data_IF_943368102602
#
_entry.id   IF_943368102602
#
_cell.length_a   1.000
_cell.length_b   1.000
_cell.length_c   1.000
_cell.angle_alpha   90.00
_cell.angle_beta   90.00
_cell.angle_gamma   90.00
#
_symmetry.space_group_name_H-M   'P 1'
#
loop_
_entity.id
_entity.type
_entity.pdbx_description
1 polymer ?
#
# COMPACT_ATOMS: atom_id res chain seq x y z
N UNK A 1 16.35 -8.81 -9.32
CA UNK A 1 15.35 -9.34 -8.23
C UNK A 1 14.41 -10.29 -8.19
N UNK A 2 14.23 -11.10 -7.59
CA UNK A 2 12.65 -11.71 -7.78
C UNK A 2 11.39 -10.44 -7.49
N UNK A 3 10.33 -10.68 -8.03
CA UNK A 3 9.36 -9.36 -7.73
C UNK A 3 9.16 -9.46 -6.08
N UNK A 4 8.90 -10.50 -5.77
CA UNK A 4 8.72 -10.54 -4.02
C UNK A 4 10.12 -9.54 -3.06
N UNK A 5 11.12 -9.88 -4.00
CA UNK A 5 12.66 -9.32 -2.84
C UNK A 5 12.29 -7.56 -3.33
N UNK A 6 11.90 -7.05 -4.83
CA UNK A 6 11.49 -5.77 -4.96
C UNK A 6 10.44 -5.09 -4.39
N UNK A 7 9.26 -6.08 -4.30
CA UNK A 7 8.27 -5.23 -3.32
C UNK A 7 8.88 -4.99 -1.80
N UNK A 8 9.42 -6.31 -1.63
CA UNK A 8 10.02 -5.94 0.55
C UNK A 8 11.07 -4.74 0.34
N UNK A 9 12.12 -4.71 -0.84
CA UNK A 9 12.97 -3.45 -0.89
C UNK A 9 12.32 -2.19 -1.11
N UNK A 10 10.90 -1.88 -1.83
CA UNK A 10 10.54 -0.96 -1.53
C UNK A 10 9.87 -0.58 -0.12
N UNK A 11 9.22 -1.91 0.55
CA UNK A 11 8.35 -1.74 1.53
C UNK A 11 9.86 -0.73 2.61
N UNK A 12 10.54 -1.68 2.09
CA UNK A 12 11.92 -1.23 3.34
C UNK A 12 12.12 0.24 2.97
N UNK A 13 12.22 0.90 2.02
CA UNK A 13 12.41 2.28 1.64
C UNK A 13 11.27 3.12 2.27
N UNK A 14 10.01 2.52 1.60
CA UNK A 14 8.56 3.08 2.19
C UNK A 14 8.80 3.67 3.90
N UNK A 15 9.43 2.36 4.56
CA UNK A 15 9.35 2.81 6.10
C UNK A 15 10.16 3.53 7.13
N UNK A 16 11.67 3.89 6.08
CA UNK A 16 12.93 4.09 6.32
C UNK A 16 12.92 5.91 6.32
N UNK A 17 12.33 6.47 7.52
CA UNK A 17 12.37 8.19 7.15
C UNK A 17 12.95 8.90 6.91
N UNK A 18 14.38 8.65 7.03
CA UNK A 18 15.66 9.38 6.45
C UNK A 18 16.40 8.64 5.02
N UNK A 19 15.71 7.67 4.50
CA UNK A 19 15.79 7.29 2.87
C UNK A 19 15.78 8.41 1.67
N UNK A 20 16.33 8.66 1.38
CA UNK A 20 16.62 9.92 -0.10
C UNK A 20 15.58 9.49 -1.04
N UNK A 21 15.35 8.14 -0.78
CA UNK A 21 14.47 7.57 -1.78
C UNK A 21 12.93 7.67 -1.60
N UNK A 22 12.62 7.59 -0.26
CA UNK A 22 11.23 7.44 0.23
C UNK A 22 10.58 9.07 -0.08
N UNK A 23 9.67 8.48 -1.44
CA UNK A 23 8.28 9.11 -1.76
C UNK A 23 7.55 8.75 -1.00
N UNK A 24 6.30 9.36 -0.56
CA UNK A 24 5.33 9.39 0.01
C UNK A 24 4.46 11.03 -0.58
N UNK A 25 3.27 10.28 -0.51
CA UNK A 25 1.92 11.74 -0.67
C UNK A 25 1.64 11.98 0.85
N UNK A 26 1.11 13.00 0.78
CA UNK A 26 0.70 13.90 1.27
C UNK A 26 -0.84 13.34 2.02
N UNK A 27 -0.65 12.30 3.02
CA UNK A 27 -2.04 11.98 3.62
C UNK A 27 -2.15 12.62 4.76
N UNK A 28 -3.60 13.58 4.98
CA UNK A 28 -3.54 14.58 6.28
C UNK A 28 -4.54 13.91 6.98
N UNK A 29 -4.41 13.83 7.99
CA UNK A 29 -5.74 13.55 9.32
C UNK A 29 -7.40 14.00 9.08
N UNK A 30 -7.39 14.77 8.24
CA UNK A 30 -9.17 15.15 7.51
C UNK A 30 -9.10 13.89 6.84
N UNK A 31 -8.66 13.68 6.26
CA UNK A 31 -9.01 12.56 4.56
C UNK A 31 -9.12 11.18 5.64
N UNK A 32 -10.64 10.80 5.34
CA UNK A 32 -11.39 9.68 6.40
C UNK A 32 -11.24 8.19 5.27
N UNK A 33 -10.85 8.29 4.07
CA UNK A 33 -10.87 7.31 3.43
C UNK A 33 -10.33 7.50 2.12
N UNK A 34 -9.42 6.39 1.79
CA UNK A 34 -7.94 6.65 0.93
C UNK A 34 -8.21 4.87 -0.02
N UNK A 35 -7.57 5.24 -0.80
CA UNK A 35 -7.88 4.27 -1.95
C UNK A 35 -6.64 4.72 -2.92
N UNK A 36 -5.59 3.30 -2.48
CA UNK A 36 -4.08 3.25 -3.42
C UNK A 36 -4.44 2.56 -4.63
N UNK A 37 -3.86 3.10 -5.69
CA UNK A 37 -4.27 1.91 -7.23
C UNK A 37 -3.02 1.70 -7.31
N UNK A 38 -2.80 0.45 -8.25
CA UNK A 38 -1.42 0.39 -8.28
C UNK A 38 -0.64 0.16 -7.30
N UNK A 39 -1.29 -0.49 -5.77
CA UNK A 39 -0.63 -0.35 -4.38
C UNK A 39 0.35 -1.17 -4.55
N UNK A 40 0.93 -2.23 -4.93
CA UNK A 40 1.95 -3.36 -4.81
C UNK A 40 2.00 -4.08 -4.05
N UNK A 41 2.45 -4.10 -2.77
CA UNK A 41 2.47 -4.69 -1.79
C UNK A 41 1.91 -4.16 -0.94
N UNK A 42 1.48 -2.72 -1.06
CA UNK A 42 0.78 -1.55 -0.04
C UNK A 42 1.91 -0.78 0.93
N UNK A 43 2.92 -0.61 0.54
CA UNK A 43 4.01 0.29 0.92
C UNK A 43 3.91 1.68 1.90
N UNK A 44 3.01 2.13 0.20
CA UNK A 44 2.31 3.59 0.36
C UNK A 44 1.17 3.65 2.43
N UNK A 45 0.15 2.88 2.17
CA UNK A 45 -0.54 2.84 3.37
C UNK A 45 -0.05 2.11 4.34
N UNK A 46 0.96 0.71 4.39
CA UNK A 46 1.80 0.78 5.35
C UNK A 46 2.22 1.22 6.15
N UNK A 47 3.24 2.78 5.51
CA UNK A 47 4.20 3.63 5.98
C UNK A 47 4.00 4.94 5.87
N UNK A 48 2.64 5.11 5.61
CA UNK A 48 1.71 6.26 5.87
C UNK A 48 1.14 7.05 7.38
N UNK A 49 1.12 6.18 8.08
CA UNK A 49 0.98 6.07 9.54
C UNK A 49 -0.57 6.80 9.92
N UNK A 50 -1.82 6.20 9.20
CA UNK A 50 -2.97 6.20 9.05
C UNK A 50 -3.35 6.69 10.00
N UNK A 51 -4.62 7.38 10.71
CA UNK A 51 -5.27 7.47 11.70
C UNK A 51 -6.80 6.08 11.77
N UNK A 52 -6.42 5.61 12.77
CA UNK A 52 -6.89 4.15 13.12
C UNK A 52 -8.49 4.10 12.44
N UNK A 53 -9.16 5.07 12.42
CA UNK A 53 -10.40 6.16 11.92
C UNK A 53 -10.43 5.81 10.57
N UNK A 54 -9.31 5.83 10.03
CA UNK A 54 -9.10 6.36 8.55
C UNK A 54 -9.23 4.72 7.82
N UNK A 55 -10.18 5.00 6.65
CA UNK A 55 -10.37 3.72 5.90
C UNK A 55 -9.56 3.66 4.78
N UNK A 56 -8.79 2.42 4.94
CA UNK A 56 -7.95 2.13 3.44
C UNK A 56 -7.27 1.15 2.84
N UNK A 57 -7.75 1.38 1.66
CA UNK A 57 -7.75 0.18 0.98
C UNK A 57 -6.48 0.33 -0.52
N UNK A 58 -6.16 -0.79 -1.13
CA UNK A 58 -5.14 -0.57 -1.87
C UNK A 58 -5.76 -2.12 -2.97
N UNK A 59 -5.47 -1.07 -4.33
CA UNK A 59 -5.86 -2.60 -5.33
C UNK A 59 -4.71 -2.81 -6.20
N UNK A 60 -4.15 -3.73 -6.40
CA UNK A 60 -3.13 -4.21 -7.04
C UNK A 60 -3.61 -5.57 -8.29
N UNK A 61 -3.34 -5.07 -9.78
CA UNK A 61 -3.18 -6.13 -10.83
C UNK A 61 -2.40 -7.44 -10.41
N UNK A 62 -1.30 -7.21 -9.24
CA UNK A 62 -0.48 -8.60 -9.61
C UNK A 62 -0.92 -9.26 -7.93
N UNK A 63 -1.36 -10.16 -8.16
CA UNK A 63 -1.99 -10.77 -6.69
C UNK A 63 -0.54 -11.23 -5.40
N UNK A 64 0.58 -11.63 -6.10
CA UNK A 64 1.57 -11.68 -5.66
C UNK A 64 2.43 -10.64 -4.53
N UNK A 65 2.41 -9.43 -5.11
CA UNK A 65 2.33 -8.50 -4.74
C UNK A 65 1.29 -7.85 -3.44
N UNK A 66 0.22 -8.30 -3.61
CA UNK A 66 -0.37 -8.05 -2.41
C UNK A 66 -0.17 -9.53 -1.07
N UNK A 67 0.05 -10.32 -1.77
CA UNK A 67 0.56 -11.54 -0.56
C UNK A 67 1.61 -10.84 0.23
N UNK A 68 2.35 -10.17 -0.36
CA UNK A 68 3.91 -9.96 0.30
C UNK A 68 3.74 -8.74 1.31
N UNK A 69 2.37 -7.97 1.66
CA UNK A 69 2.37 -6.98 2.71
C UNK A 69 1.48 -7.96 3.93
N UNK A 70 1.65 -7.49 5.05
CA UNK A 70 0.89 -7.21 6.37
C UNK A 70 -0.23 -7.54 6.23
N UNK A 71 -1.22 -7.23 5.08
CA UNK A 71 -2.44 -7.17 5.13
C UNK A 71 -3.22 -8.38 4.85
N UNK A 72 -2.36 -9.38 4.67
CA UNK A 72 -2.84 -10.30 3.97
C UNK A 72 -3.75 -10.99 5.15
N UNK A 73 -3.69 -10.87 6.23
CA UNK A 73 -4.29 -11.28 7.47
C UNK A 73 -4.88 -10.07 8.49
N UNK A 74 -6.29 -9.28 8.10
CA UNK A 74 -7.39 -8.70 8.89
C UNK A 74 -6.81 -7.91 10.12
N UNK A 75 -5.86 -7.43 10.39
CA UNK A 75 -5.83 -6.07 11.40
C UNK A 75 -6.55 -4.66 10.59
N UNK A 76 -7.24 -4.56 11.80
CA UNK A 76 -8.41 -3.51 11.91
C UNK A 76 -7.61 -2.30 11.06
N UNK A 77 -8.27 -1.99 9.80
CA UNK A 77 -8.45 -0.70 9.20
C UNK A 77 -7.91 -0.77 7.74
N UNK A 78 -6.70 -1.60 7.23
CA UNK A 78 -6.10 -1.91 6.23
C UNK A 78 -6.76 -3.00 5.16
N UNK A 79 -7.32 -2.98 4.25
CA UNK A 79 -8.30 -3.90 3.22
C UNK A 79 -7.61 -3.81 2.09
N UNK A 80 -6.61 -4.58 1.38
CA UNK A 80 -5.80 -4.85 -0.01
C UNK A 80 -6.58 -6.01 -0.57
N UNK A 81 -6.78 -5.70 -1.52
CA UNK A 81 -7.98 -6.01 -2.39
C UNK A 81 -7.14 -6.45 -3.98
N UNK A 82 -7.18 -7.93 -4.54
CA UNK A 82 -6.76 -7.80 -6.01
C UNK A 82 -7.98 -8.26 -6.69
N UNK A 83 -7.86 -7.20 -7.73
CA UNK A 83 -8.71 -6.51 -8.88
C UNK A 83 -7.93 -5.79 -9.84
N UNK A 84 -8.72 -6.88 -11.03
CA UNK A 84 -8.40 -5.98 -12.53
C UNK A 84 -9.32 -5.20 -13.15
N UNK A 85 -8.94 -4.04 -12.84
CA UNK A 85 -10.50 -3.13 -13.87
C UNK A 85 -10.02 -2.98 -15.63
N UNK A 86 -10.88 -2.80 -15.97
CA UNK A 86 -11.64 -3.10 -17.52
C UNK A 86 -11.45 -1.44 -17.87
N UNK A 87 -10.55 -1.16 -18.09
CA UNK A 87 -10.61 0.76 -18.85
C UNK A 87 -11.92 0.73 -19.84
N UNK A 88 -13.07 1.52 -18.67
CA UNK A 88 -14.18 1.69 -20.31
C UNK A 88 -13.92 2.84 -20.52
N UNK A 89 -13.81 2.99 -22.20
CA UNK A 89 -13.98 3.58 -22.96
C UNK A 89 -15.12 4.68 -23.58
#
# INVERSE_FOLDING_TARGET
MSTRAYHLHELEIARSLDDSRRVMPEIRPQHRRVLDLGCGAGQTLIASDLPRETWAAGVDVDFDALLTGPGAGGAAGLRQRCGRGIALR
#
